data_IF_696979029814
#
_entry.id   IF_696979029814
#
_cell.length_a   1.000
_cell.length_b   1.000
_cell.length_c   1.000
_cell.angle_alpha   90.00
_cell.angle_beta   90.00
_cell.angle_gamma   90.00
#
_symmetry.space_group_name_H-M   'P 1'
#
loop_
_entity.id
_entity.type
_entity.pdbx_description
1 polymer ?
#
# COMPACT_ATOMS: atom_id res chain seq x y z
N UNK A 1 -26.91 -18.85 3.32
CA UNK A 1 -26.98 -17.85 4.64
C UNK A 1 -26.14 -17.85 5.40
N UNK A 2 -25.56 -18.61 5.92
CA UNK A 2 -24.32 -19.18 7.07
C UNK A 2 -23.16 -18.30 6.68
N UNK A 3 -22.62 -17.87 5.52
CA UNK A 3 -21.82 -17.32 5.00
C UNK A 3 -21.87 -15.81 5.18
N UNK A 4 -22.66 -14.88 4.70
CA UNK A 4 -23.18 -13.57 5.07
C UNK A 4 -22.99 -13.22 6.47
N UNK A 5 -23.81 -14.52 7.42
CA UNK A 5 -23.72 -14.08 9.01
C UNK A 5 -22.70 -13.66 9.23
N UNK A 6 -21.68 -14.96 9.29
CA UNK A 6 -20.36 -15.06 9.30
C UNK A 6 -19.19 -13.70 9.39
N UNK A 7 -19.73 -12.84 8.31
CA UNK A 7 -18.90 -11.89 7.85
C UNK A 7 -19.82 -10.80 8.77
N UNK A 8 -21.29 -10.56 8.81
CA UNK A 8 -21.93 -9.79 9.25
C UNK A 8 -21.49 -9.25 10.69
N UNK A 9 -20.89 -10.65 11.34
CA UNK A 9 -20.83 -11.03 12.76
C UNK A 9 -18.93 -10.28 12.89
N UNK A 10 -18.38 -10.69 12.40
CA UNK A 10 -17.19 -10.19 11.87
C UNK A 10 -17.25 -8.65 11.66
N UNK A 11 -17.72 -8.11 10.73
CA UNK A 11 -17.68 -6.95 10.77
C UNK A 11 -18.08 -5.66 11.54
N UNK A 12 -19.12 -6.10 12.24
CA UNK A 12 -19.89 -5.87 14.08
C UNK A 12 -19.31 -5.88 14.32
N UNK A 13 -18.35 -6.73 14.92
CA UNK A 13 -17.41 -6.69 16.11
C UNK A 13 -16.19 -5.75 15.77
N UNK A 14 -15.42 -5.92 14.42
CA UNK A 14 -14.65 -5.14 14.52
C UNK A 14 -14.87 -3.30 14.36
N UNK A 15 -16.35 -2.87 13.74
CA UNK A 15 -16.46 -1.85 13.77
C UNK A 15 -17.15 -1.42 15.15
N UNK A 16 -17.25 -1.97 15.86
CA UNK A 16 -17.29 -1.87 17.17
C UNK A 16 -16.09 -1.81 17.85
N UNK A 17 -15.10 -2.16 17.95
CA UNK A 17 -13.98 -2.07 18.48
C UNK A 17 -12.99 -1.24 17.64
N UNK A 18 -13.17 -0.92 16.13
CA UNK A 18 -12.14 -0.03 15.20
C UNK A 18 -13.43 0.51 14.78
N UNK A 19 -13.08 1.95 14.07
CA UNK A 19 -13.56 2.44 13.47
C UNK A 19 -13.56 2.50 11.65
N UNK A 20 -12.73 1.85 11.89
CA UNK A 20 -11.28 1.69 10.46
C UNK A 20 -12.07 0.55 9.24
N UNK A 21 -11.96 0.65 8.46
CA UNK A 21 -12.00 -0.53 7.31
C UNK A 21 -11.27 -1.54 7.19
N UNK A 22 -12.57 -2.64 7.42
CA UNK A 22 -11.57 -4.24 7.17
C UNK A 22 -10.38 -4.87 6.01
N UNK A 23 -9.54 -5.36 6.33
CA UNK A 23 -8.80 -5.50 5.05
C UNK A 23 -9.21 -7.17 4.48
N UNK A 24 -9.86 -7.41 3.69
CA UNK A 24 -10.72 -8.71 3.19
C UNK A 24 -9.54 -9.98 3.93
N UNK A 25 -8.73 -9.94 3.45
CA UNK A 25 -7.76 -10.45 3.98
C UNK A 25 -7.27 -11.21 5.44
N UNK A 26 -8.13 -10.23 6.23
CA UNK A 26 -8.09 -10.74 7.55
C UNK A 26 -9.73 -10.93 7.95
N UNK A 27 -10.44 -10.54 7.42
CA UNK A 27 -11.83 -11.11 7.42
C UNK A 27 -11.79 -12.50 7.48
N UNK A 28 -11.20 -12.74 6.09
CA UNK A 28 -11.28 -14.20 5.54
C UNK A 28 -10.80 -14.98 6.46
N UNK A 29 -9.54 -14.47 7.22
CA UNK A 29 -8.48 -15.48 7.88
C UNK A 29 -9.55 -15.76 9.79
N UNK A 30 -10.03 -14.16 9.90
CA UNK A 30 -11.32 -14.22 11.10
C UNK A 30 -12.59 -15.25 10.85
N UNK A 31 -13.04 -15.25 10.17
CA UNK A 31 -14.44 -16.33 9.44
C UNK A 31 -13.69 -17.59 9.70
N UNK A 32 -12.52 -18.02 9.08
CA UNK A 32 -12.14 -19.35 9.09
C UNK A 32 -11.81 -20.08 10.37
N UNK A 33 -11.25 -19.00 10.93
CA UNK A 33 -11.17 -19.25 13.14
C UNK A 33 -12.63 -19.72 13.23
N UNK A 34 -13.45 -18.79 12.90
CA UNK A 34 -14.93 -19.00 13.85
C UNK A 34 -15.78 -19.99 12.81
N UNK A 35 -14.71 -20.87 11.90
CA UNK A 35 -15.54 -22.36 11.72
C UNK A 35 -16.30 -22.29 10.04
N UNK A 36 -16.20 -21.06 9.73
CA UNK A 36 -16.83 -20.61 8.50
C UNK A 36 -15.46 -20.26 7.40
N UNK A 37 -15.52 -21.65 6.47
CA UNK A 37 -14.34 -20.69 5.28
C UNK A 37 -15.05 -19.80 4.31
N UNK A 38 -14.66 -18.71 4.27
CA UNK A 38 -15.20 -17.95 3.18
C UNK A 38 -14.20 -17.39 3.02
N UNK A 39 -14.20 -17.16 1.37
CA UNK A 39 -13.85 -16.81 0.04
C UNK A 39 -14.19 -15.48 -0.54
N UNK A 40 -12.68 -14.62 -1.04
CA UNK A 40 -13.12 -13.68 -1.63
C UNK A 40 -14.48 -13.62 -2.70
N UNK A 41 -14.23 -14.88 -3.32
CA UNK A 41 -15.87 -15.26 -4.32
C UNK A 41 -17.08 -15.07 -3.41
N UNK A 42 -16.75 -15.56 -2.09
CA UNK A 42 -18.47 -15.40 -1.39
C UNK A 42 -18.83 -14.42 -1.30
N UNK A 43 -17.31 -13.66 -0.51
CA UNK A 43 -17.78 -12.12 -0.62
C UNK A 43 -18.64 -11.22 -1.71
N UNK A 44 -17.86 -11.32 -2.86
CA UNK A 44 -18.40 -11.15 -4.42
C UNK A 44 -19.63 -11.51 -5.10
N UNK A 45 -20.11 -13.00 -4.31
CA UNK A 45 -21.15 -13.55 -4.64
C UNK A 45 -22.51 -12.61 -3.87
N UNK A 46 -22.38 -12.39 -2.39
CA UNK A 46 -23.14 -11.43 -1.75
C UNK A 46 -23.59 -10.17 -2.55
N UNK A 47 -22.18 -9.41 -2.84
CA UNK A 47 -22.47 -8.44 -3.12
C UNK A 47 -22.80 -8.11 -4.51
N UNK A 48 -23.18 -9.46 -5.40
CA UNK A 48 -24.08 -9.76 -6.81
C UNK A 48 -25.61 -9.52 -6.06
N UNK A 49 -25.61 -9.89 -4.87
CA UNK A 49 -27.47 -10.02 -4.73
C UNK A 49 -27.80 -8.66 -4.02
N UNK A 50 -27.01 -7.99 -3.33
CA UNK A 50 -26.70 -7.06 -2.30
C UNK A 50 -25.89 -5.98 -2.68
N UNK A 51 -25.63 -5.49 -3.61
CA UNK A 51 -24.26 -4.55 -3.78
C UNK A 51 -23.87 -3.21 -3.42
N UNK A 52 -24.81 -2.73 -2.10
CA UNK A 52 -25.09 -1.91 -1.30
C UNK A 52 -24.93 -2.15 0.25
N UNK A 53 -24.79 -3.83 0.42
CA UNK A 53 -24.66 -4.12 1.26
C UNK A 53 -23.37 -4.42 2.23
N UNK A 54 -22.26 -4.16 1.38
CA UNK A 54 -20.86 -3.32 1.42
C UNK A 54 -20.29 -2.43 0.67
N UNK A 55 -19.05 -1.22 1.15
CA UNK A 55 -18.23 -0.70 -0.14
C UNK A 55 -16.78 -1.69 0.24
N UNK A 56 -16.80 -1.81 -1.17
CA UNK A 56 -14.92 -2.69 -1.04
C UNK A 56 -14.86 -1.68 -2.26
N UNK A 57 -13.29 -1.44 -1.85
CA UNK A 57 -12.57 -0.60 -2.62
C UNK A 57 -10.73 -0.90 -1.71
N UNK A 58 -10.03 -0.25 -2.88
CA UNK A 58 -8.59 -0.98 -2.58
C UNK A 58 -7.58 0.28 -2.13
N UNK A 59 -6.96 -0.10 -0.94
CA UNK A 59 -6.07 0.98 -0.24
C UNK A 59 -4.80 0.55 -0.69
N UNK A 60 -4.46 1.00 -1.41
CA UNK A 60 -3.06 0.31 -1.94
C UNK A 60 -3.18 -0.73 -2.37
N UNK A 61 -2.56 -2.17 -2.09
CA UNK A 61 -2.13 -3.00 -2.43
C UNK A 61 -3.49 -3.98 -1.83
N UNK A 62 -4.27 -3.59 -0.99
CA UNK A 62 -4.76 -4.19 -0.26
C UNK A 62 -6.90 -3.79 0.02
N UNK A 63 -7.40 -4.99 -0.33
CA UNK A 63 -8.75 -5.09 -0.75
C UNK A 63 -9.31 -5.15 0.97
N UNK A 64 -10.11 -3.26 0.78
CA UNK A 64 -10.41 -3.13 2.06
C UNK A 64 -12.58 -3.62 1.89
N UNK A 65 -12.71 -3.94 3.01
CA UNK A 65 -14.20 -3.73 3.24
C UNK A 65 -14.89 -2.87 4.41
N UNK A 66 -16.11 -2.61 4.16
CA UNK A 66 -16.97 -1.50 4.91
C UNK A 66 -17.91 -1.52 5.20
N UNK A 67 -18.88 -1.35 5.64
CA UNK A 67 -20.52 -1.46 5.47
C UNK A 67 -20.85 -0.11 6.58
N UNK A 68 -21.74 0.64 5.80
CA UNK A 68 -22.14 1.79 6.32
C UNK A 68 -23.43 2.07 7.30
N UNK A 69 -23.84 0.75 7.62
CA UNK A 69 -24.60 0.88 8.64
C UNK A 69 -24.61 0.10 10.05
N UNK A 70 -23.08 -0.48 10.27
CA UNK A 70 -22.80 -1.06 11.34
C UNK A 70 -22.98 -0.11 12.52
N UNK A 71 -23.01 -0.39 13.99
CA UNK A 71 -23.50 -1.83 14.42
C UNK A 71 -24.84 -1.98 14.39
N UNK A 72 -26.28 -1.13 14.34
CA UNK A 72 -27.32 -1.57 15.22
C UNK A 72 -28.04 -2.44 14.51
N UNK A 73 -27.78 -2.84 12.85
CA UNK A 73 -28.68 -3.47 12.13
C UNK A 73 -28.44 -5.10 11.60
N UNK A 74 -27.59 -6.49 12.08
CA UNK A 74 -27.08 -7.11 11.77
C UNK A 74 -28.58 -8.23 11.71
N UNK A 75 -29.82 -8.45 12.44
CA UNK A 75 -31.02 -9.11 12.32
C UNK A 75 -31.35 -7.84 10.89
N UNK A 76 -31.51 -6.90 10.63
CA UNK A 76 -32.37 -6.32 9.65
C UNK A 76 -31.53 -6.53 8.34
N UNK A 77 -30.79 -6.27 8.44
CA UNK A 77 -29.24 -6.79 7.13
C UNK A 77 -29.72 -8.29 6.57
N UNK A 78 -29.70 -9.37 7.48
CA UNK A 78 -30.03 -10.69 7.16
C UNK A 78 -31.11 -10.99 6.71
N UNK A 79 -32.37 -10.21 6.84
CA UNK A 79 -33.58 -10.42 6.83
C UNK A 79 -33.92 -9.40 5.11
N UNK A 80 -33.22 -8.48 5.15
CA UNK A 80 -33.44 -7.76 3.70
C UNK A 80 -32.41 -8.67 2.84
N UNK A 81 -31.03 -9.57 2.91
CA UNK A 81 -30.19 -9.93 2.27
C UNK A 81 -31.03 -11.03 1.43
N UNK A 82 -32.26 -11.57 3.32
CA UNK A 82 -32.66 -12.89 3.16
C UNK A 82 -33.76 -12.61 1.61
N UNK A 83 -34.33 -11.75 1.62
CA UNK A 83 -35.23 -11.32 0.30
C UNK A 83 -34.89 -10.90 -0.97
N UNK A 84 -34.15 -10.30 -0.60
CA UNK A 84 -33.13 -9.90 -1.69
C UNK A 84 -32.51 -10.95 -2.71
N UNK A 85 -31.92 -11.99 -1.48
CA UNK A 85 -31.64 -13.38 -2.54
C UNK A 85 -32.75 -13.89 -2.87
N UNK A 86 -34.28 -14.50 -2.13
CA UNK A 86 -35.02 -14.94 -3.04
C UNK A 86 -35.62 -13.98 -4.18
N UNK A 87 -35.56 -13.00 -4.46
CA UNK A 87 -36.30 -12.42 -5.42
C UNK A 87 -35.40 -12.38 -6.15
N UNK A 88 -33.69 -12.39 -6.20
CA UNK A 88 -32.72 -13.20 -7.36
C UNK A 88 -32.84 -14.21 -7.91
N UNK A 89 -33.55 -15.20 -7.06
CA UNK A 89 -33.88 -16.62 -7.36
C UNK A 89 -35.01 -17.19 -8.37
N UNK A 90 -35.91 -16.28 -7.91
CA UNK A 90 -37.05 -16.07 -8.93
C UNK A 90 -37.06 -14.96 -10.21
N UNK A 91 -35.70 -14.28 -9.93
CA UNK A 91 -35.86 -13.78 -11.58
C UNK A 91 -34.49 -14.56 -12.24
N UNK A 92 -35.49 -15.29 -13.32
CA UNK A 92 -34.35 -16.44 -13.71
C UNK A 92 -34.08 -15.71 -15.09
N UNK A 93 -32.56 -15.56 -15.01
CA UNK A 93 -31.18 -14.41 -16.35
C UNK A 93 -32.20 -13.16 -16.28
N UNK A 94 -30.79 -12.45 -15.65
CA UNK A 94 -30.31 -11.48 -15.72
C UNK A 94 -28.49 -12.11 -16.05
N UNK A 95 -27.86 -11.78 -17.80
CA UNK A 95 -26.89 -12.15 -17.50
C UNK A 95 -25.68 -11.07 -16.63
N UNK A 96 -24.45 -11.81 -16.56
CA UNK A 96 -23.48 -11.26 -15.68
C UNK A 96 -23.68 -9.95 -16.17
N UNK A 97 -23.54 -9.09 -15.26
CA UNK A 97 -22.94 -7.50 -15.55
C UNK A 97 -21.83 -7.55 -16.04
N UNK A 98 -21.21 -7.55 -17.05
CA UNK A 98 -19.93 -7.05 -17.10
C UNK A 98 -20.11 -5.98 -17.23
N UNK A 99 -19.28 -5.68 -16.16
CA UNK A 99 -18.77 -4.48 -15.19
C UNK A 99 -18.22 -3.60 -16.49
N UNK A 100 -18.56 -2.78 -17.26
CA UNK A 100 -17.75 -1.92 -18.06
C UNK A 100 -16.61 -1.66 -17.51
N UNK A 101 -15.79 -2.24 -18.22
CA UNK A 101 -14.08 -1.83 -18.76
C UNK A 101 -14.08 -0.41 -18.59
N UNK A 102 -14.59 0.56 -17.40
CA UNK A 102 -13.55 1.17 -17.74
C UNK A 102 -12.54 1.12 -17.81
N UNK A 103 -11.94 1.67 -19.24
CA UNK A 103 -10.92 2.21 -20.11
C UNK A 103 -9.43 2.22 -18.65
N UNK A 104 -9.59 1.50 -17.36
CA UNK A 104 -7.90 1.01 -16.53
C UNK A 104 -7.22 0.25 -18.13
N UNK A 105 -6.49 1.55 -18.25
CA UNK A 105 -5.26 1.38 -19.03
C UNK A 105 -4.62 0.40 -17.37
N UNK A 106 -4.68 -0.67 -18.12
CA UNK A 106 -4.14 -1.75 -17.01
C UNK A 106 -2.82 -1.65 -17.37
N UNK A 107 -2.42 -1.20 -16.76
CA UNK A 107 -0.39 -0.49 -16.48
C UNK A 107 -0.99 -1.89 -15.13
N UNK A 108 -0.09 -3.18 -15.48
CA UNK A 108 0.27 -4.19 -14.97
C UNK A 108 1.14 -3.68 -14.13
N UNK A 109 0.81 -3.12 -13.08
CA UNK A 109 1.58 -2.68 -11.86
C UNK A 109 1.51 -4.83 -11.05
N UNK A 110 2.18 -5.53 -11.91
CA UNK A 110 3.06 -6.33 -11.31
C UNK A 110 3.45 -6.37 -9.92
N UNK A 111 2.82 -6.30 -8.95
CA UNK A 111 3.34 -6.42 -7.70
C UNK A 111 3.95 -7.83 -7.59
N UNK A 112 4.86 -7.24 -8.18
CA UNK A 112 6.54 -7.80 -7.84
C UNK A 112 6.38 -8.63 -6.38
N UNK A 113 6.22 -9.35 -5.52
CA UNK A 113 6.77 -9.90 -4.46
C UNK A 113 8.38 -9.28 -4.66
N UNK A 114 9.41 -9.25 -3.89
CA UNK A 114 10.05 -9.31 -3.22
C UNK A 114 10.50 -10.84 -3.42
N UNK A 115 10.73 -10.92 -4.43
CA UNK A 115 11.23 -12.49 -4.98
C UNK A 115 12.39 -12.23 -5.29
N UNK A 116 13.02 -12.73 -4.79
CA UNK A 116 14.65 -13.42 -5.00
C UNK A 116 14.51 -14.25 -6.84
N UNK A 117 13.94 -12.88 -7.54
CA UNK A 117 13.60 -13.60 -8.71
C UNK A 117 13.31 -12.32 -10.00
N UNK A 118 13.81 -11.17 -9.56
CA UNK A 118 13.84 -9.70 -10.26
C UNK A 118 15.11 -9.84 -11.26
N UNK A 119 16.08 -10.68 -10.53
CA UNK A 119 17.93 -10.44 -11.32
C UNK A 119 17.15 -11.93 -12.71
N UNK A 120 16.39 -12.57 -12.39
CA UNK A 120 16.03 -13.92 -13.64
C UNK A 120 15.51 -13.33 -14.42
N UNK A 121 14.80 -12.49 -14.84
CA UNK A 121 14.05 -11.65 -15.64
C UNK A 121 15.12 -10.77 -16.38
N UNK A 122 15.97 -10.05 -15.72
CA UNK A 122 16.70 -8.99 -16.57
C UNK A 122 17.87 -9.92 -17.23
N UNK A 123 18.23 -11.04 -16.37
CA UNK A 123 18.96 -12.17 -17.55
C UNK A 123 18.60 -12.68 -18.68
N UNK A 124 17.11 -12.55 -18.58
CA UNK A 124 16.27 -13.33 -19.88
C UNK A 124 16.38 -12.36 -21.02
N UNK A 125 16.36 -10.95 -20.75
CA UNK A 125 16.62 -9.89 -21.99
C UNK A 125 17.56 -9.81 -22.79
N UNK A 126 19.06 -10.05 -21.90
CA UNK A 126 20.53 -10.14 -22.38
C UNK A 126 20.62 -11.59 -23.05
N UNK A 127 19.18 -12.30 -22.43
CA UNK A 127 20.31 -13.78 -23.06
C UNK A 127 18.79 -13.93 -24.65
N UNK A 128 18.19 -13.29 -24.92
CA UNK A 128 17.53 -13.20 -26.27
C UNK A 128 18.11 -13.81 -27.28
N UNK A 129 19.59 -13.33 -27.61
CA UNK A 129 20.27 -13.18 -28.67
C UNK A 129 21.56 -14.19 -28.05
N UNK A 130 21.47 -15.10 -26.82
CA UNK A 130 22.85 -16.26 -26.44
C UNK A 130 21.89 -17.15 -26.96
N UNK A 131 21.40 -17.90 -28.22
CA UNK A 131 21.33 -19.30 -28.20
C UNK A 131 22.29 -20.13 -27.45
N UNK A 132 21.58 -21.24 -26.85
CA UNK A 132 22.59 -21.78 -25.65
C UNK A 132 23.56 -22.13 -26.54
N UNK A 133 24.27 -21.93 -27.46
CA UNK A 133 25.35 -22.33 -28.30
C UNK A 133 26.36 -22.11 -27.78
N UNK A 134 27.50 -22.70 -27.64
CA UNK A 134 28.65 -22.84 -26.99
C UNK A 134 29.28 -23.04 -25.89
N UNK A 135 30.67 -23.60 -25.77
CA UNK A 135 31.51 -24.10 -24.82
C UNK A 135 31.15 -24.19 -23.47
N UNK A 136 31.35 -24.95 -22.77
CA UNK A 136 31.43 -24.48 -20.80
C UNK A 136 32.20 -23.13 -20.90
N UNK A 137 33.52 -22.91 -21.63
CA UNK A 137 34.45 -21.84 -21.00
C UNK A 137 33.75 -20.48 -22.11
N UNK A 138 33.12 -20.52 -23.00
CA UNK A 138 32.86 -19.33 -23.19
C UNK A 138 31.25 -19.05 -22.64
N UNK A 139 30.64 -19.86 -21.85
CA UNK A 139 29.62 -19.41 -20.76
C UNK A 139 30.71 -19.05 -19.42
N UNK A 140 31.50 -19.38 -19.26
CA UNK A 140 32.41 -18.77 -17.78
C UNK A 140 32.57 -17.63 -18.13
N UNK A 141 33.13 -17.41 -19.02
CA UNK A 141 33.96 -15.66 -19.82
C UNK A 141 32.84 -14.78 -20.03
N UNK A 142 31.49 -15.46 -20.27
CA UNK A 142 30.31 -14.47 -20.11
C UNK A 142 29.26 -14.26 -19.20
N UNK A 143 29.86 -14.95 -18.30
CA UNK A 143 29.03 -14.89 -16.90
C UNK A 143 30.20 -13.95 -16.17
N UNK A 144 31.10 -14.24 -15.85
CA UNK A 144 32.60 -13.03 -15.65
C UNK A 144 32.17 -11.41 -16.21
N UNK A 145 31.93 -11.80 -17.41
CA UNK A 145 31.76 -10.25 -18.31
C UNK A 145 30.47 -9.89 -17.46
N UNK A 146 29.75 -10.37 -17.30
CA UNK A 146 28.09 -9.81 -16.80
C UNK A 146 28.19 -9.45 -15.09
N UNK A 147 29.17 -10.11 -14.57
CA UNK A 147 29.22 -9.69 -12.98
C UNK A 147 29.83 -8.35 -12.74
N UNK A 148 30.93 -8.00 -13.92
CA UNK A 148 31.73 -6.84 -13.71
C UNK A 148 30.54 -5.31 -14.30
N UNK A 149 29.88 -5.80 -14.78
CA UNK A 149 28.75 -4.71 -15.24
C UNK A 149 27.27 -4.44 -13.94
N UNK A 150 27.13 -5.33 -13.29
CA UNK A 150 26.08 -5.85 -12.85
C UNK A 150 26.71 -4.64 -11.41
N UNK A 151 27.97 -4.78 -10.69
CA UNK A 151 28.51 -3.80 -9.90
C UNK A 151 28.58 -2.08 -10.43
N UNK A 152 28.78 -2.36 -11.87
CA UNK A 152 28.03 -0.77 -12.02
C UNK A 152 26.58 -0.14 -12.00
N UNK A 153 25.76 -1.32 -11.83
CA UNK A 153 24.21 -1.00 -11.31
C UNK A 153 24.44 -0.21 -9.81
N UNK A 154 23.80 1.45 -9.83
CA UNK A 154 24.20 2.32 -8.63
C UNK A 154 24.64 1.42 -7.35
N UNK A 155 25.47 2.43 -7.09
CA UNK A 155 26.88 2.07 -5.83
C UNK A 155 25.61 2.62 -4.69
N UNK A 156 25.73 1.62 -3.50
CA UNK A 156 24.60 1.30 -2.18
C UNK A 156 24.42 3.22 -2.14
N UNK A 157 25.21 4.28 -2.14
CA UNK A 157 25.30 5.74 -1.83
C UNK A 157 24.15 6.15 -2.73
N UNK A 158 23.93 5.90 -4.13
CA UNK A 158 23.46 6.08 -4.95
C UNK A 158 21.99 5.84 -5.00
N UNK A 159 21.65 4.52 -4.18
CA UNK A 159 20.50 3.74 -3.60
C UNK A 159 19.59 4.22 -2.19
N UNK A 160 20.92 4.85 -1.02
CA UNK A 160 20.20 5.60 -0.22
C UNK A 160 19.60 6.93 -0.35
N UNK A 161 20.70 7.39 -1.50
CA UNK A 161 20.12 9.12 -2.16
C UNK A 161 18.93 8.93 -2.81
N UNK A 162 18.57 8.02 -3.57
CA UNK A 162 17.79 7.91 -4.47
C UNK A 162 15.73 7.28 -2.96
N UNK A 163 16.33 6.59 -2.20
CA UNK A 163 15.62 6.66 -1.60
C UNK A 163 15.44 7.78 -0.53
N UNK A 164 15.96 8.23 0.16
CA UNK A 164 16.08 10.04 1.08
C UNK A 164 15.13 10.52 -0.01
N UNK A 165 15.18 10.73 -1.25
CA UNK A 165 14.62 11.99 -2.62
C UNK A 165 12.99 11.28 -2.27
N UNK A 166 12.64 9.78 -2.45
CA UNK A 166 11.51 9.53 -2.24
C UNK A 166 10.94 9.67 -1.27
N UNK A 167 11.04 10.25 -0.13
CA UNK A 167 10.89 10.46 1.46
C UNK A 167 10.82 11.82 1.57
N UNK A 168 10.68 12.77 0.67
CA UNK A 168 10.87 14.22 1.22
C UNK A 168 9.76 14.75 0.56
N UNK A 169 8.85 14.07 0.07
CA UNK A 169 7.33 14.90 -0.28
C UNK A 169 6.64 14.18 1.08
N UNK A 170 6.82 13.19 1.74
CA UNK A 170 6.26 12.61 2.71
C UNK A 170 6.33 13.49 4.13
N UNK A 171 7.82 14.26 4.05
CA UNK A 171 8.25 14.93 5.26
C UNK A 171 7.55 16.38 5.00
N UNK A 172 8.05 16.71 3.58
CA UNK A 172 7.28 18.53 3.45
C UNK A 172 5.60 18.20 3.73
N UNK A 173 4.90 17.17 3.61
CA UNK A 173 3.61 17.35 4.13
C UNK A 173 3.36 17.12 5.76
N UNK A 174 4.29 16.79 6.31
CA UNK A 174 4.25 16.79 7.79
C UNK A 174 4.73 18.10 8.29
N UNK A 175 5.86 18.87 7.92
CA UNK A 175 6.44 20.19 7.95
C UNK A 175 5.03 21.02 7.54
N UNK A 176 4.22 20.97 6.61
CA UNK A 176 3.93 21.97 6.49
C UNK A 176 2.13 22.16 7.20
N UNK A 177 2.06 20.87 7.47
CA UNK A 177 1.00 20.49 8.83
C UNK A 177 1.65 21.34 10.27
N UNK A 178 2.96 21.17 10.84
CA UNK A 178 3.75 21.52 11.62
C UNK A 178 3.57 23.73 10.98
N UNK A 179 3.95 23.86 9.93
CA UNK A 179 4.16 25.18 9.92
C UNK A 179 2.64 26.28 10.06
N UNK A 180 1.60 25.81 9.95
CA UNK A 180 0.21 26.10 10.50
C UNK A 180 0.32 26.45 11.58
N UNK A 181 1.04 25.78 12.37
CA UNK A 181 1.50 25.88 14.42
C UNK A 181 2.51 26.11 14.65
N UNK A 182 3.61 26.78 14.66
CA UNK A 182 4.79 26.98 14.79
C UNK A 182 5.83 27.69 13.36
N UNK A 183 6.35 28.57 13.30
CA UNK A 183 7.38 29.16 12.85
C UNK A 183 8.91 28.62 13.35
N UNK A 184 8.84 27.82 14.58
CA UNK A 184 10.40 27.67 14.17
C UNK A 184 10.32 26.49 15.32
N UNK A 185 11.08 25.36 15.24
CA UNK A 185 11.06 24.34 16.13
C UNK A 185 12.16 23.54 16.45
N UNK A 186 12.47 23.26 17.76
CA UNK A 186 14.34 22.37 17.85
C UNK A 186 14.20 21.25 16.86
N UNK A 187 15.31 20.59 16.10
CA UNK A 187 15.42 19.87 15.73
C UNK A 187 15.09 18.42 16.46
N UNK A 188 15.37 18.14 17.41
CA UNK A 188 14.99 16.90 17.98
C UNK A 188 13.64 16.66 18.18
N UNK A 189 12.47 17.90 18.52
CA UNK A 189 11.51 17.57 18.60
C UNK A 189 11.05 17.85 17.09
N UNK A 190 11.10 18.11 15.71
CA UNK A 190 11.16 17.43 14.67
C UNK A 190 11.30 16.07 13.97
N UNK A 191 12.34 15.90 14.44
CA UNK A 191 12.62 14.44 14.50
C UNK A 191 11.76 13.32 15.08
N UNK A 192 11.14 13.99 16.29
CA UNK A 192 10.40 12.68 17.31
C UNK A 192 9.24 12.55 16.22
N UNK A 193 8.62 13.89 15.94
CA UNK A 193 7.29 14.01 14.70
C UNK A 193 7.13 13.18 13.81
N UNK A 194 8.36 13.37 13.33
CA UNK A 194 8.95 12.73 11.79
C UNK A 194 8.73 11.18 12.19
N UNK A 195 9.31 10.91 13.12
CA UNK A 195 9.48 9.61 13.61
C UNK A 195 8.21 8.84 13.60
N UNK A 196 7.72 9.93 14.56
CA UNK A 196 6.04 9.27 14.74
C UNK A 196 5.22 8.68 13.68
N UNK A 197 5.43 9.54 12.45
CA UNK A 197 4.50 9.30 11.58
C UNK A 197 4.97 8.84 10.14
N UNK A 198 6.30 8.75 10.06
CA UNK A 198 7.16 7.80 8.94
C UNK A 198 7.88 7.03 9.67
N UNK A 199 7.05 5.53 9.93
CA UNK A 199 7.67 4.73 10.20
C UNK A 199 8.95 4.42 9.71
N UNK A 200 9.90 3.97 10.21
CA UNK A 200 11.36 3.31 9.62
C UNK A 200 12.45 4.27 9.43
N UNK A 201 12.39 5.37 9.33
CA UNK A 201 13.77 6.03 9.50
C UNK A 201 14.10 6.31 10.79
N UNK A 202 16.09 6.16 10.28
CA UNK A 202 16.91 6.78 11.51
C UNK A 202 17.34 8.24 11.67
N UNK A 203 17.55 8.76 12.65
CA UNK A 203 18.02 10.06 12.51
C UNK A 203 18.67 10.95 12.09
N UNK A 204 19.97 9.96 11.66
CA UNK A 204 20.58 10.65 10.45
C UNK A 204 20.32 10.46 9.08
N UNK A 205 19.22 9.62 8.60
CA UNK A 205 18.18 9.83 7.28
C UNK A 205 16.94 10.69 7.13
N UNK A 206 16.43 10.92 8.92
CA UNK A 206 16.02 12.42 8.72
C UNK A 206 16.26 13.33 8.82
N UNK A 207 17.49 13.71 9.39
CA UNK A 207 18.46 14.90 9.01
C UNK A 207 18.66 15.41 7.99
N UNK A 208 19.76 14.37 6.96
CA UNK A 208 20.04 14.27 5.56
C UNK A 208 19.14 14.88 4.61
N UNK A 209 17.47 13.56 4.90
CA UNK A 209 16.49 14.28 4.04
C UNK A 209 15.73 15.60 4.37
N UNK A 210 16.27 16.28 5.80
CA UNK A 210 15.80 17.74 6.01
C UNK A 210 16.71 18.89 5.38
N UNK A 211 18.54 18.30 5.13
CA UNK A 211 19.26 19.01 4.41
C UNK A 211 18.77 18.91 3.03
N UNK A 212 18.27 18.12 2.27
CA UNK A 212 18.07 17.84 0.92
C UNK A 212 16.60 18.54 0.89
N UNK A 213 15.96 18.15 1.65
CA UNK A 213 14.78 19.52 1.26
C UNK A 213 15.11 21.18 1.74
N UNK A 214 16.02 21.06 1.89
CA UNK A 214 16.44 22.80 2.17
C UNK A 214 17.28 22.86 1.03
N UNK A 215 18.05 22.14 0.41
CA UNK A 215 18.37 22.01 -0.74
C UNK A 215 17.55 22.15 -2.08
N UNK A 216 16.69 21.62 -1.72
CA UNK A 216 15.63 21.75 -2.88
C UNK A 216 14.33 23.30 -2.65
N UNK A 217 14.00 23.26 -1.63
CA UNK A 217 13.04 24.15 -1.50
C UNK A 217 13.15 24.98 -0.09
N UNK A 218 14.61 26.38 -0.24
CA UNK A 218 14.73 27.18 1.20
C UNK A 218 13.70 27.82 1.53
N UNK A 219 12.80 28.05 0.80
CA UNK A 219 11.69 28.68 1.03
C UNK A 219 10.49 28.33 2.18
N UNK A 220 10.81 26.54 2.71
CA UNK A 220 10.26 25.65 2.85
C UNK A 220 10.48 25.57 4.75
N UNK A 221 12.00 25.17 4.67
CA UNK A 221 12.62 24.87 5.60
C UNK A 221 14.16 24.83 5.37
N UNK A 222 14.57 26.11 6.99
CA UNK A 222 15.99 26.63 6.71
C UNK A 222 16.32 25.74 7.86
N UNK A 223 17.60 25.41 7.93
CA UNK A 223 18.05 24.35 9.15
C UNK A 223 18.72 25.70 9.57
N UNK A 224 18.47 26.03 11.11
CA UNK A 224 19.33 27.12 11.54
C UNK A 224 20.08 27.02 12.91
N UNK A 225 21.09 27.05 12.70
CA UNK A 225 22.21 26.68 14.10
C UNK A 225 21.96 28.14 15.48
N UNK A 226 21.48 27.87 16.59
CA UNK A 226 21.63 29.06 17.40
C UNK A 226 21.97 28.74 18.36
N UNK A 227 23.31 29.19 19.09
CA UNK A 227 24.51 28.63 20.00
C UNK A 227 24.74 27.17 19.50
N UNK A 228 24.30 26.64 20.94
CA UNK A 228 24.85 24.74 20.80
C UNK A 228 23.28 24.08 20.34
N UNK A 229 22.34 24.75 19.72
CA UNK A 229 21.03 24.21 19.29
C UNK A 229 20.54 23.95 18.03
N UNK A 230 19.86 23.22 17.19
CA UNK A 230 19.89 23.47 16.15
C UNK A 230 18.16 23.15 15.57
N UNK A 231 17.74 24.02 15.25
CA UNK A 231 16.34 24.89 15.25
C UNK A 231 16.42 24.39 13.90
N UNK A 232 14.92 24.07 13.21
CA UNK A 232 14.33 24.05 11.90
C UNK A 232 13.24 25.21 11.35
N UNK A 233 13.74 26.27 11.21
CA UNK A 233 12.90 27.62 10.66
C UNK A 233 12.00 27.00 9.42
N UNK A 234 10.44 27.63 9.84
CA UNK A 234 9.65 27.18 8.66
C UNK A 234 8.64 28.25 8.32
N UNK A 235 9.13 28.38 7.37
CA UNK A 235 8.85 29.42 6.77
C UNK A 235 7.47 29.15 5.98
N UNK A 236 6.69 30.16 6.49
CA UNK A 236 4.74 29.52 5.38
C UNK A 236 5.51 31.11 4.47
N UNK A 237 5.05 30.29 3.10
CA UNK A 237 4.54 30.89 2.09
C UNK A 237 3.19 31.34 2.36
#
# INVERSE_FOLDING_TARGET
MNKFLAIENILHFHHTTTRQPLNVSTLCSRTFRNGTAITVKDIEQILQVWPEAYKMYMIGNSRVIEAEDLPVNVKIRREIYQKKFNEKENTVYQRPVTMHKSKCTTGRVTKRPILMGRMAWQFNEVNKNTEKKGTLLERIRAKEASLKYVDKSMTKQQVQDTFLKSQIPKIQRVLNELTMKSTSIELPKIMDIIRTNLFKLSDEEIYRSLQLLEQANPSLCKVVTVGNETHVKLVSA
#
